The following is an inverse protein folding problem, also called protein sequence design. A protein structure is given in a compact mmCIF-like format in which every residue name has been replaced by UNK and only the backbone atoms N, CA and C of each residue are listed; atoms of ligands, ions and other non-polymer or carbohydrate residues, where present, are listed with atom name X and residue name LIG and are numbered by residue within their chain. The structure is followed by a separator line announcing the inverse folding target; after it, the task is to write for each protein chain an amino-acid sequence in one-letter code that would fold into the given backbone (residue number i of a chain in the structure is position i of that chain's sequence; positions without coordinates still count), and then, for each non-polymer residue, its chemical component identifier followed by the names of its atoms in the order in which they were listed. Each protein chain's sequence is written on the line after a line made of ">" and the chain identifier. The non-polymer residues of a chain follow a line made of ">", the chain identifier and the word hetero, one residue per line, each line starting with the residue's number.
data_IF_315951614419
#
_entry.id   IF_315951614419
#
_cell.length_a   1.000
_cell.length_b   1.000
_cell.length_c   1.000
_cell.angle_alpha   90.00
_cell.angle_beta   90.00
_cell.angle_gamma   90.00
#
_symmetry.space_group_name_H-M   'P 1'
#
loop_
_entity.id
_entity.type
_entity.pdbx_description
1 polymer ?
#
# COMPACT_ATOMS: atom_id res chain seq x y z
N UNK A 1 -34.28 -0.09 40.96
CA UNK A 1 -33.63 -1.01 40.09
C UNK A 1 -32.88 0.33 39.30
N UNK A 2 -31.70 0.37 39.39
CA UNK A 2 -30.92 1.28 38.44
C UNK A 2 -29.87 0.88 38.01
N UNK A 3 -29.59 0.09 36.19
CA UNK A 3 -28.94 -0.38 35.85
C UNK A 3 -27.22 0.37 35.51
N UNK A 4 -26.33 -0.18 35.53
CA UNK A 4 -25.05 0.28 35.68
C UNK A 4 -24.65 -0.01 34.70
N UNK A 5 -24.49 1.10 33.48
CA UNK A 5 -23.43 0.92 32.53
C UNK A 5 -22.24 1.23 32.36
N UNK A 6 -21.56 -0.66 32.33
CA UNK A 6 -20.00 -0.67 32.29
C UNK A 6 -19.52 -0.44 30.71
N UNK A 7 -19.01 0.83 30.70
CA UNK A 7 -18.19 1.05 29.00
C UNK A 7 -16.51 1.06 29.06
N UNK A 8 -16.58 -0.66 29.00
CA UNK A 8 -15.71 -1.23 28.30
C UNK A 8 -14.65 0.17 27.49
N UNK A 9 -13.36 0.48 28.00
CA UNK A 9 -12.22 1.61 27.48
C UNK A 9 -11.50 0.38 26.94
N UNK A 10 -11.76 -0.15 25.52
CA UNK A 10 -10.78 -0.53 25.05
C UNK A 10 -9.36 0.16 24.90
N UNK A 11 -8.38 0.22 25.47
CA UNK A 11 -7.31 0.86 25.72
C UNK A 11 -6.77 0.54 24.20
N UNK A 12 -6.66 1.55 22.73
CA UNK A 12 -5.81 1.26 21.38
C UNK A 12 -4.19 1.33 21.96
N UNK A 13 -3.41 -0.33 21.56
CA UNK A 13 -2.18 -0.14 21.06
C UNK A 13 -1.85 0.64 20.34
N UNK A 14 -1.47 1.70 20.78
CA UNK A 14 -0.89 2.92 19.59
C UNK A 14 0.74 2.27 20.08
N UNK A 15 1.26 0.91 19.64
CA UNK A 15 2.80 1.19 20.04
C UNK A 15 3.39 1.92 18.88
N UNK A 16 4.16 2.90 20.06
CA UNK A 16 5.16 3.89 19.18
C UNK A 16 5.45 3.23 17.64
N UNK A 17 5.18 3.97 16.51
CA UNK A 17 6.41 4.47 15.43
C UNK A 17 6.53 5.53 15.34
N UNK A 18 7.60 5.64 15.98
CA UNK A 18 9.07 6.91 15.97
C UNK A 18 10.14 6.20 15.23
N UNK A 19 9.31 5.96 14.10
CA UNK A 19 10.45 5.87 12.86
C UNK A 19 10.56 6.74 12.42
N UNK A 20 11.77 7.44 12.41
CA UNK A 20 12.37 8.98 11.72
C UNK A 20 12.29 8.36 10.30
N UNK A 21 11.18 8.22 9.52
CA UNK A 21 11.36 8.31 7.96
C UNK A 21 12.35 9.00 7.55
N UNK A 22 13.25 8.44 7.32
CA UNK A 22 14.73 9.17 6.70
C UNK A 22 14.03 8.66 4.98
N UNK A 23 13.99 9.47 4.54
CA UNK A 23 13.89 9.87 2.88
C UNK A 23 15.44 9.21 2.47
N UNK A 24 15.75 8.08 3.24
CA UNK A 24 16.89 7.01 2.35
C UNK A 24 16.14 6.37 1.29
N UNK A 25 16.49 6.92 0.28
CA UNK A 25 16.17 6.38 -1.61
C UNK A 25 16.63 4.73 -1.07
N UNK A 26 15.19 4.60 -0.80
CA UNK A 26 14.86 3.10 -0.74
C UNK A 26 14.27 2.64 -2.11
N UNK A 27 14.55 2.22 -3.05
CA UNK A 27 13.58 1.82 -4.14
C UNK A 27 11.96 1.02 -3.33
N UNK A 28 11.41 1.53 -3.69
CA UNK A 28 9.80 1.67 -3.21
C UNK A 28 9.20 0.10 -4.20
N UNK A 29 10.13 -0.71 -3.73
CA UNK A 29 9.68 -2.46 -4.16
C UNK A 29 10.24 -2.92 -2.51
N UNK A 30 10.11 -2.19 -1.73
CA UNK A 30 10.14 -3.32 -0.60
C UNK A 30 9.62 -4.17 -0.49
N UNK A 31 9.49 -5.42 0.11
CA UNK A 31 8.80 -6.30 0.63
C UNK A 31 7.21 -6.00 1.08
N UNK A 32 7.38 -4.92 1.92
CA UNK A 32 6.54 -4.34 2.43
C UNK A 32 4.91 -3.54 1.93
N UNK A 33 6.30 -2.77 0.82
CA UNK A 33 5.53 -1.63 -0.03
C UNK A 33 4.38 -2.55 -0.96
N UNK A 34 5.52 -3.13 -1.71
CA UNK A 34 4.55 -4.35 -2.32
C UNK A 34 3.07 -5.15 -2.31
N UNK A 35 3.43 -5.63 -0.95
CA UNK A 35 2.57 -6.09 -0.09
C UNK A 35 1.27 -5.09 0.23
N UNK A 36 1.70 -3.94 0.59
CA UNK A 36 0.53 -3.00 1.26
C UNK A 36 -0.27 -2.56 -0.33
N UNK A 37 0.74 -2.46 -1.75
CA UNK A 37 0.05 -2.02 -3.02
C UNK A 37 -1.11 -2.96 -3.18
N UNK A 38 -0.59 -4.49 -2.96
CA UNK A 38 -1.18 -6.00 -3.61
C UNK A 38 -2.29 -5.53 -2.51
N UNK A 39 -2.64 -5.61 -1.50
CA UNK A 39 -3.58 -4.99 -0.47
C UNK A 39 -4.51 -4.45 -0.72
N UNK A 40 -4.17 -3.58 -1.44
CA UNK A 40 -4.94 -2.40 -2.49
C UNK A 40 -5.83 -2.84 -3.65
N UNK A 41 -4.80 -3.47 -4.67
CA UNK A 41 -5.28 -3.87 -5.88
C UNK A 41 -5.66 -4.90 -6.13
N UNK A 42 -5.75 -6.15 -5.64
CA UNK A 42 -5.77 -7.75 -5.24
C UNK A 42 -5.50 -7.88 -6.33
N UNK A 43 -4.25 -8.06 -6.67
CA UNK A 43 -3.57 -8.35 -8.43
C UNK A 43 -3.64 -9.28 -8.60
N UNK A 44 -3.01 -10.27 -7.20
CA UNK A 44 -2.63 -12.14 -7.57
C UNK A 44 -4.35 -12.61 -7.34
N UNK A 45 -5.47 -11.63 -7.15
CA UNK A 45 -6.75 -12.61 -6.88
C UNK A 45 -7.36 -12.52 -8.46
N UNK A 46 -6.68 -11.45 -9.27
CA UNK A 46 -6.73 -11.21 -11.14
C UNK A 46 -5.88 -11.92 -12.15
N UNK A 47 -4.70 -11.77 -11.47
CA UNK A 47 -3.50 -12.78 -12.61
C UNK A 47 -2.76 -13.62 -11.46
N UNK A 48 -3.46 -14.82 -11.46
CA UNK A 48 -2.93 -15.93 -10.38
C UNK A 48 -1.63 -16.34 -11.09
N UNK A 49 -0.44 -16.29 -10.11
CA UNK A 49 0.83 -16.81 -10.27
C UNK A 49 1.22 -15.19 -10.37
N UNK A 50 1.25 -14.39 -10.73
CA UNK A 50 1.80 -13.32 -10.48
C UNK A 50 3.38 -13.14 -8.67
N UNK A 51 4.36 -13.32 -9.11
CA UNK A 51 5.43 -12.72 -7.73
C UNK A 51 4.98 -11.81 -7.42
N UNK A 52 5.29 -10.93 -6.35
CA UNK A 52 4.69 -9.46 -6.02
C UNK A 52 6.17 -8.89 -5.88
N UNK A 53 5.87 -7.59 -6.57
CA UNK A 53 7.23 -7.20 -6.83
C UNK A 53 7.85 -7.21 -7.84
N UNK A 54 7.62 -8.54 -8.92
CA UNK A 54 7.79 -8.81 -9.87
C UNK A 54 7.01 -7.69 -11.32
N UNK A 55 8.33 -7.78 -12.54
CA UNK A 55 7.80 -7.63 -13.75
C UNK A 55 6.29 -7.34 -14.26
N UNK A 56 6.04 -8.29 -13.85
CA UNK A 56 4.47 -8.85 -14.46
C UNK A 56 3.66 -8.15 -13.29
N UNK A 57 3.95 -8.21 -11.75
CA UNK A 57 3.18 -7.56 -11.33
C UNK A 57 2.93 -6.22 -10.94
N UNK A 58 4.03 -5.29 -11.43
CA UNK A 58 4.10 -3.82 -11.97
C UNK A 58 3.34 -3.33 -13.23
N UNK A 59 3.41 -4.41 -14.17
CA UNK A 59 2.24 -4.05 -15.09
C UNK A 59 0.69 -4.04 -14.90
N UNK A 60 0.69 -5.01 -14.27
CA UNK A 60 -0.72 -5.24 -13.67
C UNK A 60 -0.94 -3.95 -12.56
N UNK A 61 -0.40 -3.86 -11.80
CA UNK A 61 -0.69 -2.34 -10.76
C UNK A 61 -0.94 -0.98 -11.60
N UNK A 62 -0.09 -0.87 -12.96
CA UNK A 62 -0.21 0.08 -13.98
C UNK A 62 -1.27 0.00 -14.35
N UNK A 63 -1.90 -1.25 -14.90
CA UNK A 63 -3.71 -1.64 -15.87
C UNK A 63 -4.51 -1.50 -14.25
N UNK A 64 -4.49 -1.79 -13.29
CA UNK A 64 -5.56 -1.31 -12.25
C UNK A 64 -5.59 0.28 -12.36
N UNK A 65 -4.56 0.72 -12.45
CA UNK A 65 -4.92 2.04 -11.72
C UNK A 65 -5.04 3.07 -12.70
N UNK A 66 -4.91 2.78 -13.88
CA UNK A 66 -5.16 3.61 -15.00
C UNK A 66 -4.40 4.59 -15.58
N UNK A 67 -3.19 4.77 -14.82
CA UNK A 67 -2.43 6.10 -14.87
C UNK A 67 -1.98 6.33 -16.38
N UNK A 68 -1.80 8.04 -16.60
CA UNK A 68 -0.75 8.01 -18.19
C UNK A 68 0.50 8.16 -17.58
N UNK A 69 1.22 7.45 -18.86
CA UNK A 69 2.51 8.46 -18.46
C UNK A 69 3.49 7.76 -17.39
N UNK A 70 3.37 6.21 -17.03
CA UNK A 70 3.72 5.78 -15.95
C UNK A 70 5.50 5.68 -16.33
N UNK A 71 6.49 6.19 -15.03
CA UNK A 71 7.52 6.20 -14.95
C UNK A 71 8.34 5.21 -15.18
N UNK A 72 9.38 4.90 -15.12
CA UNK A 72 10.41 3.30 -15.28
C UNK A 72 9.98 2.66 -14.22
N UNK A 73 9.84 1.66 -14.16
CA UNK A 73 9.24 0.47 -12.94
C UNK A 73 10.11 0.69 -11.60
N UNK A 74 11.31 0.35 -11.96
CA UNK A 74 12.47 0.65 -11.45
C UNK A 74 12.64 1.92 -10.94
N UNK A 75 12.21 3.11 -10.91
CA UNK A 75 12.16 4.04 -10.42
C UNK A 75 11.59 4.34 -9.55
N UNK A 76 12.08 5.22 -7.87
CA UNK A 76 11.55 6.00 -7.19
C UNK A 76 10.02 6.43 -7.32
N UNK A 77 10.09 7.11 -8.75
CA UNK A 77 9.14 7.63 -9.08
C UNK A 77 7.98 7.15 -10.04
N UNK A 78 7.37 5.83 -10.36
CA UNK A 78 7.27 5.02 -10.51
C UNK A 78 6.06 4.43 -9.12
N UNK A 79 6.67 4.15 -7.97
CA UNK A 79 6.14 4.02 -6.87
C UNK A 79 5.73 5.30 -6.39
N UNK A 80 5.83 6.73 -6.18
CA UNK A 80 5.24 7.91 -5.93
C UNK A 80 4.29 7.99 -6.51
N UNK A 81 4.14 7.54 -8.26
CA UNK A 81 2.54 8.37 -8.84
C UNK A 81 1.65 6.38 -8.17
N UNK A 82 2.00 5.54 -8.08
CA UNK A 82 1.08 4.31 -7.45
C UNK A 82 0.68 4.76 -6.39
N UNK A 83 1.36 5.46 -5.60
CA UNK A 83 0.89 5.85 -3.93
C UNK A 83 -0.36 6.85 -4.46
N UNK A 84 0.12 7.85 -4.99
CA UNK A 84 -0.60 9.13 -5.52
C UNK A 84 -2.11 8.31 -6.07
N UNK A 85 -2.06 7.69 -7.07
CA UNK A 85 -2.92 7.15 -7.86
C UNK A 85 -4.22 6.27 -6.52
N UNK A 86 -3.60 5.60 -5.99
CA UNK A 86 -3.74 4.65 -4.39
C UNK A 86 -4.93 5.44 -3.82
N UNK A 87 -3.85 6.77 -3.36
CA UNK A 87 -4.62 7.76 -2.73
C UNK A 87 -6.08 8.56 -3.20
N UNK A 88 -5.77 8.36 -4.41
CA UNK A 88 -7.13 9.39 -5.59
C UNK A 88 -8.53 8.44 -5.47
N UNK A 89 -8.12 7.13 -5.02
CA UNK A 89 -9.00 6.14 -5.16
C UNK A 89 -10.13 5.89 -3.73
N UNK A 90 -9.31 6.73 -2.61
CA UNK A 90 -9.58 6.33 -1.43
C UNK A 90 -10.67 7.75 -0.77
N UNK A 91 -10.80 9.00 -1.71
CA UNK A 91 -11.59 10.20 -1.81
C UNK A 91 -12.92 9.64 -2.86
#
# INVERSE_FOLDING_TARGET
>A
MKKTLSIATLLLLAAGYIGTASAASLPCRSPEWNAWVESQLSIRSTYANLEIGSTGWQQAVEGKLKAKGWPARNSVLWCAVVEKALSSKSS
#
